data_IF_074529594802
#
_entry.id   IF_074529594802
#
_cell.length_a   1.000
_cell.length_b   1.000
_cell.length_c   1.000
_cell.angle_alpha   90.00
_cell.angle_beta   90.00
_cell.angle_gamma   90.00
#
_symmetry.space_group_name_H-M   'P 1'
#
loop_
_entity.id
_entity.type
_entity.pdbx_description
1 polymer ?
#
# COMPACT_ATOMS: atom_id res chain seq x y z
N UNK A 1 -32.38 15.03 -44.72
CA UNK A 1 -30.63 14.61 -44.35
C UNK A 1 -30.92 14.90 -43.03
N UNK A 2 -31.89 14.52 -42.04
CA UNK A 2 -31.45 15.21 -40.44
C UNK A 2 -31.75 14.02 -39.39
N UNK A 3 -32.19 12.26 -39.86
CA UNK A 3 -31.99 10.95 -39.35
C UNK A 3 -30.94 10.54 -38.57
N UNK A 4 -29.79 10.58 -40.00
CA UNK A 4 -28.38 10.15 -39.89
C UNK A 4 -27.61 10.58 -38.77
N UNK A 5 -27.57 12.20 -38.53
CA UNK A 5 -27.10 13.16 -37.49
C UNK A 5 -27.34 12.09 -35.57
N UNK A 6 -28.93 12.35 -35.72
CA UNK A 6 -29.37 11.67 -34.67
C UNK A 6 -28.86 10.21 -34.12
N UNK A 7 -28.47 9.11 -35.44
CA UNK A 7 -28.55 7.77 -34.94
C UNK A 7 -27.28 7.85 -34.78
N UNK A 8 -26.11 9.03 -35.29
CA UNK A 8 -24.69 8.80 -34.90
C UNK A 8 -24.06 9.63 -33.56
N UNK A 9 -25.36 9.85 -33.37
CA UNK A 9 -24.82 10.90 -31.62
C UNK A 9 -25.04 9.55 -30.87
N UNK A 10 -26.33 9.17 -30.93
CA UNK A 10 -27.27 7.90 -30.28
C UNK A 10 -25.82 6.69 -30.09
N UNK A 11 -25.33 6.41 -31.11
CA UNK A 11 -24.36 5.54 -30.92
C UNK A 11 -23.35 5.98 -29.83
N UNK A 12 -22.23 7.42 -30.22
CA UNK A 12 -21.42 8.03 -29.46
C UNK A 12 -21.71 7.66 -28.12
N UNK A 13 -23.32 8.37 -27.60
CA UNK A 13 -23.53 8.26 -26.05
C UNK A 13 -23.78 6.81 -25.37
N UNK A 14 -23.99 5.66 -26.27
CA UNK A 14 -23.48 4.43 -25.61
C UNK A 14 -22.54 3.83 -25.54
N UNK A 15 -21.59 4.17 -26.78
CA UNK A 15 -20.22 3.95 -26.23
C UNK A 15 -19.39 4.68 -25.20
N UNK A 16 -19.93 5.89 -25.28
CA UNK A 16 -19.19 6.56 -23.74
C UNK A 16 -19.93 5.56 -22.43
N UNK A 17 -21.10 4.70 -22.59
CA UNK A 17 -21.56 3.99 -21.32
C UNK A 17 -20.82 2.35 -21.12
N UNK A 18 -19.89 2.05 -21.99
CA UNK A 18 -18.74 0.96 -21.70
C UNK A 18 -18.48 1.58 -20.28
N UNK A 19 -19.17 1.37 -19.02
CA UNK A 19 -18.73 1.74 -17.87
C UNK A 19 -16.65 1.07 -17.65
N UNK A 20 -16.18 2.22 -17.06
CA UNK A 20 -15.27 1.33 -16.45
C UNK A 20 -15.42 0.51 -15.34
N UNK A 21 -15.02 -0.65 -16.00
CA UNK A 21 -14.86 -1.63 -14.97
C UNK A 21 -13.74 -1.62 -13.87
N UNK A 22 -14.42 -1.04 -12.64
CA UNK A 22 -13.91 -1.06 -11.50
C UNK A 22 -13.80 -2.62 -11.05
N UNK A 23 -12.39 -3.67 -11.23
CA UNK A 23 -12.42 -4.72 -10.95
C UNK A 23 -12.39 -4.51 -9.70
N UNK A 24 -13.45 -5.21 -8.87
CA UNK A 24 -13.41 -5.43 -7.83
C UNK A 24 -12.29 -6.93 -7.47
N UNK A 25 -11.65 -6.04 -6.16
CA UNK A 25 -11.03 -7.65 -5.44
C UNK A 25 -12.00 -8.39 -5.04
N UNK A 26 -11.74 -10.20 -5.51
CA UNK A 26 -12.48 -10.81 -4.92
C UNK A 26 -11.42 -11.97 -4.15
N UNK A 27 -12.19 -12.61 -3.07
CA UNK A 27 -11.72 -13.65 -1.96
C UNK A 27 -11.60 -14.96 -3.23
N UNK A 28 -10.43 -16.15 -3.72
CA UNK A 28 -10.55 -16.28 -4.49
C UNK A 28 -10.52 -16.28 -6.07
N UNK A 29 -10.46 -14.94 -6.84
CA UNK A 29 -10.29 -14.39 -8.05
C UNK A 29 -9.87 -15.70 -8.77
N UNK A 30 -8.69 -16.05 -8.19
CA UNK A 30 -8.05 -17.12 -9.62
C UNK A 30 -8.59 -18.72 -9.64
N UNK A 31 -9.49 -18.69 -8.38
CA UNK A 31 -9.88 -20.27 -8.45
C UNK A 31 -10.22 -21.21 -9.18
N UNK A 32 -11.32 -20.27 -10.75
CA UNK A 32 -11.51 -20.89 -11.98
C UNK A 32 -10.56 -20.37 -12.96
N UNK A 33 -9.96 -19.96 -13.27
CA UNK A 33 -8.80 -19.65 -14.21
C UNK A 33 -7.16 -19.83 -14.09
N UNK A 34 -6.78 -20.44 -12.78
CA UNK A 34 -5.67 -20.72 -12.32
C UNK A 34 -5.35 -21.39 -10.77
N UNK A 35 -6.53 -22.45 -10.71
CA UNK A 35 -6.53 -22.65 -9.25
C UNK A 35 -5.42 -22.97 -8.37
N UNK A 36 -4.11 -23.21 -9.47
CA UNK A 36 -2.97 -23.68 -8.60
C UNK A 36 -1.96 -22.35 -8.38
N UNK A 37 -2.63 -21.30 -8.73
CA UNK A 37 -1.50 -20.34 -8.26
C UNK A 37 -1.24 -19.75 -7.05
N UNK A 38 -2.24 -19.79 -5.99
CA UNK A 38 -1.87 -19.32 -4.44
C UNK A 38 -1.03 -20.54 -3.85
N UNK A 39 -1.50 -21.94 -4.29
CA UNK A 39 -0.42 -23.21 -3.93
C UNK A 39 0.99 -22.98 -4.55
N UNK A 40 1.21 -22.79 -5.27
CA UNK A 40 2.66 -22.71 -6.30
C UNK A 40 3.53 -21.39 -4.98
N UNK A 41 2.23 -20.49 -5.34
CA UNK A 41 3.13 -19.01 -4.19
C UNK A 41 3.58 -19.72 -2.78
N UNK A 42 2.91 -20.36 -2.44
CA UNK A 42 2.79 -20.95 -0.81
C UNK A 42 3.57 -21.25 -1.05
N UNK A 43 3.61 -22.60 -1.28
CA UNK A 43 4.65 -23.51 -1.30
C UNK A 43 6.11 -23.48 -1.48
N UNK A 44 6.08 -22.38 -3.01
CA UNK A 44 8.03 -21.75 -3.08
C UNK A 44 8.49 -21.03 -1.57
N UNK A 45 7.81 -20.39 -1.31
CA UNK A 45 7.58 -19.50 0.10
C UNK A 45 7.67 -19.89 1.17
N UNK A 46 7.40 -20.94 1.48
CA UNK A 46 7.19 -22.59 2.24
C UNK A 46 8.50 -22.67 2.29
N UNK A 47 9.37 -23.25 1.37
CA UNK A 47 10.55 -24.09 0.92
C UNK A 47 11.95 -22.69 0.87
N UNK A 48 11.51 -21.47 0.81
CA UNK A 48 12.72 -21.02 0.84
C UNK A 48 13.27 -19.71 2.17
N UNK A 49 11.55 -19.06 2.98
CA UNK A 49 11.47 -18.50 3.47
C UNK A 49 12.24 -18.94 5.23
N UNK A 50 12.48 -20.10 4.86
CA UNK A 50 13.12 -21.14 6.45
C UNK A 50 14.62 -20.68 6.46
N UNK A 51 14.57 -20.70 5.18
CA UNK A 51 16.38 -21.13 5.11
C UNK A 51 16.72 -19.30 4.67
N UNK A 52 15.80 -18.16 4.63
CA UNK A 52 16.14 -16.89 4.56
C UNK A 52 15.46 -16.21 5.29
N UNK A 53 15.02 -16.07 6.56
CA UNK A 53 13.90 -15.43 7.32
C UNK A 53 14.11 -14.02 7.06
N UNK A 54 14.88 -13.29 6.92
CA UNK A 54 15.23 -12.09 6.80
C UNK A 54 14.83 -11.75 5.47
N UNK A 55 14.24 -12.63 4.59
CA UNK A 55 13.40 -11.91 3.22
C UNK A 55 12.11 -11.59 3.53
N UNK A 56 11.55 -12.67 4.47
CA UNK A 56 10.29 -12.90 5.14
C UNK A 56 9.85 -10.78 4.90
N UNK A 57 10.72 -10.30 5.88
CA UNK A 57 10.09 -8.81 5.87
C UNK A 57 10.87 -7.78 5.11
N UNK A 58 11.91 -8.02 3.96
CA UNK A 58 12.05 -7.80 3.28
C UNK A 58 10.98 -7.71 1.59
N UNK A 59 10.18 -8.94 1.84
CA UNK A 59 9.08 -9.13 0.61
C UNK A 59 7.33 -8.27 1.66
N UNK A 60 7.42 -8.66 2.44
CA UNK A 60 6.30 -7.41 2.98
C UNK A 60 6.80 -5.91 2.70
N UNK A 61 7.84 -5.50 3.07
CA UNK A 61 8.41 -4.08 3.30
C UNK A 61 8.41 -4.11 1.72
N UNK A 62 8.75 -4.61 0.24
CA UNK A 62 8.33 -4.77 -0.91
C UNK A 62 6.60 -4.41 -0.95
N UNK A 63 6.01 -5.21 -0.71
CA UNK A 63 4.55 -5.11 -0.82
C UNK A 63 3.81 -3.86 -0.51
N UNK A 64 4.64 -3.24 0.19
CA UNK A 64 3.77 -1.76 1.16
C UNK A 64 5.01 -1.12 0.53
N UNK A 65 5.80 -1.00 0.13
CA UNK A 65 6.52 0.10 -1.17
C UNK A 65 5.47 0.10 -2.70
N UNK A 66 5.16 -0.98 -2.84
CA UNK A 66 4.28 -0.97 -4.10
C UNK A 66 2.66 -0.70 -4.23
N UNK A 67 1.95 -0.83 -2.79
CA UNK A 67 1.12 -0.16 -2.32
C UNK A 67 0.66 0.99 -1.85
N UNK A 68 2.18 1.72 -1.89
CA UNK A 68 2.38 2.87 -1.25
C UNK A 68 2.30 4.28 -2.31
N UNK A 69 2.74 3.88 -3.51
CA UNK A 69 3.49 4.88 -4.58
C UNK A 69 2.29 4.41 -5.34
N UNK A 70 1.11 5.24 -5.59
CA UNK A 70 0.09 5.14 -6.56
C UNK A 70 -0.94 3.80 -6.24
N UNK A 71 -0.35 2.77 -5.61
CA UNK A 71 -1.00 1.86 -4.61
C UNK A 71 -0.22 0.38 -5.55
N UNK A 72 -0.91 -0.36 -5.20
CA UNK A 72 -0.88 -2.58 -5.68
C UNK A 72 -0.89 -2.57 -6.97
N UNK A 73 -0.47 -1.80 -8.00
CA UNK A 73 0.05 -1.95 -9.30
C UNK A 73 1.25 -3.12 -9.64
N UNK A 74 1.90 -2.66 -9.05
CA UNK A 74 3.34 -3.88 -9.34
C UNK A 74 3.79 -2.97 -9.98
N UNK A 75 4.32 -1.23 -9.77
CA UNK A 75 4.89 -0.02 -10.79
C UNK A 75 6.17 -0.21 -10.05
N UNK A 76 6.23 -0.88 -8.61
CA UNK A 76 7.85 -1.00 -7.97
C UNK A 76 8.80 -1.73 -8.97
N UNK A 77 8.39 -2.94 -9.67
CA UNK A 77 9.02 -3.84 -10.03
C UNK A 77 9.65 -3.44 -11.59
N UNK A 78 9.11 -2.23 -12.14
CA UNK A 78 9.48 -1.91 -13.05
C UNK A 78 10.92 -1.30 -13.49
N UNK A 79 11.50 -1.45 -14.23
CA UNK A 79 13.00 -0.93 -14.13
C UNK A 79 12.93 0.50 -15.12
N UNK A 80 13.71 1.08 -14.80
CA UNK A 80 13.95 2.61 -15.64
C UNK A 80 14.39 2.38 -16.88
N UNK A 81 13.27 3.23 -17.81
CA UNK A 81 14.16 3.28 -19.19
C UNK A 81 14.63 4.57 -19.51
N UNK A 82 15.57 4.78 -20.94
CA UNK A 82 15.85 5.98 -21.33
C UNK A 82 15.20 7.43 -21.25
N UNK A 83 13.76 7.14 -20.82
CA UNK A 83 12.91 8.23 -21.17
C UNK A 83 11.72 8.67 -20.00
N UNK A 84 12.52 7.13 -18.84
CA UNK A 84 11.24 7.43 -16.98
C UNK A 84 12.22 6.75 -16.24
N UNK A 85 11.93 7.43 -15.22
CA UNK A 85 12.52 6.64 -14.17
C UNK A 85 11.36 5.66 -13.59
N UNK A 86 12.01 4.65 -13.22
CA UNK A 86 11.37 3.94 -12.24
C UNK A 86 10.88 3.97 -10.87
N UNK A 87 9.87 3.39 -10.14
CA UNK A 87 9.78 3.52 -8.72
C UNK A 87 11.24 3.10 -8.05
N UNK A 88 11.36 2.23 -8.33
CA UNK A 88 12.32 1.09 -8.03
C UNK A 88 13.80 1.71 -7.62
N UNK A 89 13.95 3.00 -8.92
CA UNK A 89 15.27 4.12 -8.36
C UNK A 89 14.93 5.41 -7.77
N UNK A 90 13.71 5.50 -7.30
CA UNK A 90 13.31 6.04 -6.17
C UNK A 90 14.47 6.05 -4.95
N UNK A 91 15.43 7.33 -3.99
CA UNK A 91 15.97 7.16 -2.85
C UNK A 91 15.29 6.38 -1.82
N UNK A 92 13.57 6.13 -1.74
CA UNK A 92 13.44 4.88 -0.50
C UNK A 92 13.20 3.67 -0.97
N UNK A 93 13.30 3.49 -2.26
CA UNK A 93 13.42 2.02 -2.77
C UNK A 93 14.65 1.45 -3.12
N UNK A 94 15.56 1.84 -2.76
CA UNK A 94 17.34 2.17 -3.28
C UNK A 94 17.44 0.65 -2.22
N UNK A 95 16.69 0.35 -1.14
CA UNK A 95 16.73 -0.57 -0.03
C UNK A 95 16.16 -1.95 -0.08
N UNK A 96 15.26 -1.91 -0.80
CA UNK A 96 14.23 -2.66 -1.31
C UNK A 96 14.59 -3.57 -1.93
N UNK A 97 14.46 -5.22 -1.59
CA UNK A 97 15.09 -6.45 -1.71
C UNK A 97 13.79 -7.24 -1.78
N UNK A 98 14.42 -9.04 -2.85
CA UNK A 98 13.68 -9.82 -3.45
C UNK A 98 13.03 -9.60 -4.37
N UNK A 99 13.25 -8.76 -5.68
CA UNK A 99 13.27 -8.44 -6.75
C UNK A 99 13.28 -10.00 -7.54
N UNK A 100 14.64 -10.56 -7.38
CA UNK A 100 14.83 -12.08 -7.99
C UNK A 100 13.63 -13.10 -7.19
N UNK A 101 13.43 -13.21 -6.11
CA UNK A 101 12.33 -13.95 -5.32
C UNK A 101 10.62 -13.46 -5.86
N UNK A 102 10.33 -12.53 -6.66
CA UNK A 102 9.07 -12.12 -7.28
C UNK A 102 9.04 -12.81 -8.69
N UNK A 103 10.24 -12.51 -9.62
CA UNK A 103 10.58 -12.73 -10.28
C UNK A 103 10.59 -14.48 -10.53
N UNK A 104 11.18 -15.12 -9.71
CA UNK A 104 11.08 -16.72 -9.73
C UNK A 104 9.94 -16.87 -9.45
N UNK A 105 9.28 -16.59 -8.26
CA UNK A 105 7.74 -17.12 -8.78
C UNK A 105 6.60 -16.86 -9.48
N UNK A 106 6.67 -15.70 -10.19
CA UNK A 106 6.02 -14.96 -11.40
C UNK A 106 6.28 -16.13 -12.36
N UNK A 107 7.56 -16.59 -12.86
CA UNK A 107 8.41 -17.36 -13.39
C UNK A 107 7.02 -18.94 -13.21
N UNK A 108 7.06 -19.30 -12.09
CA UNK A 108 6.73 -20.96 -11.78
C UNK A 108 4.72 -20.57 -12.21
N UNK A 109 4.57 -19.41 -11.66
CA UNK A 109 3.04 -19.43 -12.08
C UNK A 109 2.79 -18.74 -14.06
N UNK A 110 3.37 -18.06 -14.46
CA UNK A 110 3.46 -18.12 -15.63
C UNK A 110 3.50 -19.63 -16.52
N UNK A 111 4.46 -20.64 -16.25
CA UNK A 111 4.82 -21.98 -16.22
C UNK A 111 3.25 -22.76 -16.09
N UNK A 112 2.33 -22.41 -15.41
CA UNK A 112 0.80 -23.32 -15.26
C UNK A 112 -0.12 -22.06 -15.77
N UNK A 113 -0.52 -20.78 -15.68
CA UNK A 113 -1.46 -19.64 -16.07
C UNK A 113 -0.58 -18.87 -16.97
N UNK A 114 -0.16 -18.61 -17.98
CA UNK A 114 0.53 -17.99 -18.53
C UNK A 114 -0.15 -16.14 -18.65
N UNK A 115 -0.04 -15.49 -18.52
CA UNK A 115 -0.84 -13.86 -18.54
C UNK A 115 -2.00 -13.79 -17.39
N UNK A 116 -2.44 -14.66 -16.99
CA UNK A 116 -3.39 -14.90 -15.79
C UNK A 116 -3.47 -13.96 -14.51
N UNK A 117 -2.29 -14.19 -13.84
CA UNK A 117 -1.82 -13.77 -12.46
C UNK A 117 -1.02 -12.36 -12.34
N UNK A 118 -1.67 -11.41 -11.97
CA UNK A 118 -0.70 -10.14 -11.89
C UNK A 118 0.22 -10.41 -10.58
N UNK A 119 1.56 -9.13 -10.85
CA UNK A 119 3.02 -9.14 -10.43
C UNK A 119 2.00 -8.66 -8.79
N UNK A 120 0.74 -7.65 -8.80
CA UNK A 120 0.52 -7.09 -7.76
C UNK A 120 0.30 -8.00 -6.82
N UNK A 121 -0.56 -8.78 -7.45
CA UNK A 121 -1.08 -9.84 -6.53
C UNK A 121 -0.31 -11.04 -6.07
N UNK A 122 0.52 -11.42 -6.93
CA UNK A 122 1.82 -12.32 -6.61
C UNK A 122 2.81 -11.57 -5.21
N UNK A 123 3.00 -10.15 -5.75
CA UNK A 123 3.69 -9.51 -4.43
C UNK A 123 2.95 -9.47 -3.20
N UNK A 124 1.94 -9.63 -2.97
CA UNK A 124 0.23 -9.33 -1.77
C UNK A 124 0.48 -10.62 -1.87
N UNK A 125 0.24 -11.97 -1.87
CA UNK A 125 0.24 -13.34 -2.15
C UNK A 125 1.37 -13.96 -1.26
N UNK A 126 2.37 -13.51 -2.07
CA UNK A 126 4.07 -13.73 -1.29
C UNK A 126 4.70 -13.53 0.26
N UNK A 127 3.66 -12.06 0.16
CA UNK A 127 3.98 -11.05 1.45
C UNK A 127 3.37 -11.87 2.68
N UNK A 128 1.80 -12.14 2.59
CA UNK A 128 1.25 -13.06 3.24
C UNK A 128 1.62 -14.39 3.76
N UNK A 129 2.44 -15.10 2.75
CA UNK A 129 2.58 -16.61 2.62
C UNK A 129 4.41 -16.53 3.93
N UNK A 130 4.97 -15.40 3.35
CA UNK A 130 5.96 -15.32 4.19
C UNK A 130 6.02 -15.19 5.92
N UNK A 131 4.55 -13.81 6.05
CA UNK A 131 4.30 -13.86 7.24
C UNK A 131 3.91 -15.03 8.02
N UNK A 132 3.09 -16.04 7.56
CA UNK A 132 2.74 -17.20 7.54
C UNK A 132 3.74 -18.39 7.96
N UNK A 133 5.12 -18.14 7.11
CA UNK A 133 6.23 -19.08 7.28
C UNK A 133 7.27 -18.72 8.36
N UNK A 134 6.93 -17.39 8.99
CA UNK A 134 7.89 -16.93 9.91
C UNK A 134 6.83 -16.76 11.24
N UNK A 135 5.52 -17.40 11.39
CA UNK A 135 4.51 -17.93 12.33
C UNK A 135 3.45 -16.86 12.97
N UNK A 136 3.66 -16.20 11.71
CA UNK A 136 2.50 -14.67 11.85
C UNK A 136 0.88 -15.92 11.69
N UNK A 137 -0.02 -15.01 11.65
CA UNK A 137 -1.19 -15.44 11.35
C UNK A 137 -1.68 -15.95 9.87
N UNK A 138 -2.65 -16.50 9.52
CA UNK A 138 -2.99 -16.99 7.92
C UNK A 138 -4.35 -15.85 8.16
N UNK A 139 -4.34 -15.28 6.53
CA UNK A 139 -5.87 -14.50 6.03
C UNK A 139 -5.78 -14.51 4.93
N UNK A 140 -7.11 -14.83 4.02
CA UNK A 140 -7.37 -14.80 3.16
C UNK A 140 -6.89 -13.39 2.10
N UNK A 141 -6.39 -13.02 1.18
CA UNK A 141 -6.03 -12.43 0.66
C UNK A 141 -6.76 -11.89 -0.70
N UNK A 142 -7.39 -10.95 -0.54
CA UNK A 142 -8.49 -10.55 -1.66
C UNK A 142 -7.69 -10.14 -2.71
N UNK A 143 -8.22 -10.62 -4.58
CA UNK A 143 -7.16 -10.39 -5.35
C UNK A 143 -7.79 -10.20 -6.61
N UNK A 144 -6.77 -9.67 -7.69
CA UNK A 144 -7.72 -9.39 -9.17
C UNK A 144 -8.31 -7.99 -9.35
N UNK A 145 -7.43 -7.22 -8.75
CA UNK A 145 -7.66 -5.97 -9.08
C UNK A 145 -6.44 -5.39 -9.87
N UNK A 146 -6.38 -4.66 -10.94
CA UNK A 146 -5.48 -3.98 -12.02
C UNK A 146 -5.27 -2.65 -11.13
N UNK A 147 -5.65 -1.85 -10.21
CA UNK A 147 -5.99 -0.67 -9.64
C UNK A 147 -6.08 -0.91 -7.83
N UNK A 148 -5.72 -0.29 -7.24
CA UNK A 148 -4.90 0.27 -5.72
C UNK A 148 -6.31 0.61 -5.57
N UNK A 149 -6.57 0.07 -4.05
CA UNK A 149 -6.98 0.50 -2.65
C UNK A 149 -6.57 1.43 -2.03
N UNK A 150 -7.38 2.88 -2.18
CA UNK A 150 -7.11 4.29 -2.14
C UNK A 150 -5.85 4.53 -3.08
N UNK A 151 -6.30 5.84 -3.99
CA UNK A 151 -5.38 6.38 -5.09
C UNK A 151 -5.21 8.29 -4.76
N UNK A 152 -4.32 8.50 -4.69
CA UNK A 152 -4.34 9.96 -4.72
C UNK A 152 -5.74 10.69 -5.21
N UNK A 153 -5.67 11.66 -4.50
CA UNK A 153 -7.26 12.20 -4.75
C UNK A 153 -8.44 11.86 -4.69
N UNK A 154 -8.65 10.29 -4.15
CA UNK A 154 -9.62 9.53 -3.81
C UNK A 154 -10.89 10.05 -3.10
N UNK A 155 -10.41 11.10 -2.21
CA UNK A 155 -11.50 12.43 -1.54
C UNK A 155 -11.46 13.36 -1.88
N UNK A 156 -10.57 13.87 -3.13
CA UNK A 156 -10.95 15.03 -3.99
C UNK A 156 -12.71 15.80 -4.19
N UNK A 157 -13.33 14.68 -4.31
CA UNK A 157 -14.82 15.28 -4.62
C UNK A 157 -15.45 15.38 -2.93
N UNK A 158 -15.38 14.33 -2.37
CA UNK A 158 -16.19 13.84 -0.88
C UNK A 158 -15.49 15.07 0.06
N UNK A 159 -14.05 15.39 0.26
CA UNK A 159 -13.24 16.12 1.45
C UNK A 159 -12.35 16.28 0.69
N UNK A 160 -12.36 17.49 -0.30
CA UNK A 160 -11.07 17.68 -0.90
C UNK A 160 -9.79 18.39 0.20
N UNK A 161 -9.58 18.80 0.97
CA UNK A 161 -9.06 19.04 1.83
C UNK A 161 -8.26 18.16 2.35
N UNK A 162 -8.92 16.92 2.85
CA UNK A 162 -7.96 15.89 3.79
C UNK A 162 -6.79 15.60 3.67
N UNK A 163 -6.33 15.58 2.06
CA UNK A 163 -4.90 15.11 1.88
C UNK A 163 -4.15 16.01 2.27
N UNK A 164 -4.42 17.46 1.93
CA UNK A 164 -3.98 18.49 2.36
C UNK A 164 -3.71 18.84 3.43
N UNK A 165 -4.41 18.95 4.47
CA UNK A 165 -4.05 18.71 6.51
C UNK A 165 -3.28 17.98 7.05
N UNK A 166 -3.75 16.36 5.88
CA UNK A 166 -2.70 15.20 6.98
C UNK A 166 -1.46 15.52 6.38
N UNK A 167 -1.10 15.94 4.78
CA UNK A 167 0.04 16.33 4.36
C UNK A 167 1.11 17.80 5.25
N UNK A 168 0.36 19.08 5.28
CA UNK A 168 1.24 20.11 6.06
C UNK A 168 0.90 19.88 7.46
N UNK A 169 -0.28 18.86 8.46
CA UNK A 169 0.46 18.57 9.48
C UNK A 169 1.65 17.85 9.91
N UNK A 170 1.62 16.67 8.66
CA UNK A 170 2.69 16.27 8.67
C UNK A 170 4.12 16.08 8.91
N UNK A 171 4.23 17.19 7.45
CA UNK A 171 5.54 18.07 7.04
C UNK A 171 5.55 19.31 7.90
N UNK A 172 4.96 19.70 9.33
CA UNK A 172 5.02 20.49 10.28
C UNK A 172 6.37 19.52 11.23
N UNK A 173 5.55 18.38 12.15
CA UNK A 173 5.76 17.78 12.52
C UNK A 173 6.92 16.64 12.53
N UNK A 174 7.08 15.77 11.34
CA UNK A 174 8.20 14.93 11.14
C UNK A 174 9.27 16.22 10.93
N UNK A 175 9.59 17.26 10.21
CA UNK A 175 10.82 18.14 10.41
C UNK A 175 11.40 17.81 11.77
N UNK A 176 10.50 18.35 12.52
CA UNK A 176 11.50 18.48 14.05
C UNK A 176 11.42 17.18 15.05
N UNK A 177 10.84 15.77 14.46
CA UNK A 177 11.05 14.42 14.96
C UNK A 177 11.20 13.50 13.74
N UNK A 178 12.02 13.63 13.19
CA UNK A 178 12.50 12.75 11.96
C UNK A 178 12.20 11.15 12.75
N UNK A 179 12.04 10.29 13.93
CA UNK A 179 12.07 9.26 14.35
C UNK A 179 10.26 9.11 14.51
N UNK A 180 9.29 10.26 14.23
CA UNK A 180 8.10 10.23 14.22
C UNK A 180 7.80 9.40 12.82
N UNK A 181 8.64 9.32 11.84
CA UNK A 181 8.24 9.06 10.42
C UNK A 181 8.21 7.37 10.70
N UNK A 182 9.16 7.01 11.38
CA UNK A 182 9.45 5.41 11.10
C UNK A 182 8.30 4.94 12.16
N UNK A 183 8.21 5.91 13.43
CA UNK A 183 6.57 4.88 14.07
C UNK A 183 5.40 5.45 13.36
N UNK A 184 5.44 6.07 12.71
CA UNK A 184 3.77 6.07 12.19
C UNK A 184 3.73 5.24 11.11
N UNK A 185 5.22 5.20 9.96
CA UNK A 185 4.80 3.77 8.85
C UNK A 185 4.89 2.92 9.85
N UNK A 186 5.61 2.46 10.95
CA UNK A 186 5.31 0.77 11.75
C UNK A 186 3.99 0.92 12.29
N UNK A 187 3.48 2.15 12.45
CA UNK A 187 1.59 1.78 13.01
C UNK A 187 0.62 1.36 12.07
N UNK A 188 0.93 2.08 10.74
CA UNK A 188 0.54 1.43 9.18
C UNK A 188 0.65 0.22 9.41
N UNK A 189 1.60 -0.84 9.48
CA UNK A 189 1.86 -2.04 9.33
C UNK A 189 1.10 -2.74 9.99
N UNK A 190 1.45 -2.21 11.26
CA UNK A 190 0.69 -2.87 12.94
C UNK A 190 -1.13 -2.91 12.59
N UNK A 191 -1.33 -1.61 12.23
CA UNK A 191 -2.81 -1.91 11.57
C UNK A 191 -3.12 -3.17 10.42
N UNK A 192 -2.43 -2.82 9.44
CA UNK A 192 -2.90 -3.53 8.04
C UNK A 192 -2.58 -4.67 7.99
N UNK A 193 -1.60 -5.49 9.06
CA UNK A 193 -1.37 -6.50 8.85
C UNK A 193 -1.36 -7.79 9.47
N UNK A 194 -1.89 -7.04 11.06
CA UNK A 194 -2.15 -8.06 11.93
C UNK A 194 -3.69 -8.29 11.41
N UNK A 195 -4.54 -7.71 11.27
CA UNK A 195 -6.20 -8.03 11.06
C UNK A 195 -6.98 -7.29 9.62
N UNK A 196 -6.00 -6.88 9.06
CA UNK A 196 -6.50 -5.82 8.33
C UNK A 196 -6.31 -4.52 8.18
N UNK A 197 -6.78 -3.48 7.28
CA UNK A 197 -6.75 -1.86 7.14
C UNK A 197 -7.99 -1.72 7.52
N UNK A 198 -8.52 -1.42 9.06
CA UNK A 198 -9.47 -1.21 9.67
C UNK A 198 -9.59 -0.15 11.18
N UNK A 199 -8.35 0.62 11.25
CA UNK A 199 -7.54 0.89 12.47
C UNK A 199 -8.16 0.31 13.79
N UNK A 200 -8.79 -1.13 13.48
CA UNK A 200 -8.95 -1.82 15.33
C UNK A 200 -7.62 -1.25 15.82
N UNK A 201 -6.42 -0.74 15.37
CA UNK A 201 -5.21 -0.85 16.33
C UNK A 201 -5.51 0.73 16.75
N UNK A 202 -6.58 1.50 16.64
CA UNK A 202 -6.90 2.96 17.10
C UNK A 202 -7.55 2.38 18.09
N UNK A 203 -8.08 1.42 18.63
CA UNK A 203 -8.61 1.26 19.78
C UNK A 203 -8.68 1.00 20.97
N UNK A 204 -9.25 1.69 21.73
CA UNK A 204 -8.75 1.38 23.21
C UNK A 204 -9.95 0.29 23.89
N UNK A 205 -8.72 -0.92 24.97
CA UNK A 205 -9.27 -1.63 25.94
C UNK A 205 -10.98 -1.12 25.78
N UNK A 206 -11.81 -2.10 26.51
CA UNK A 206 -12.70 -1.90 27.57
C UNK A 206 -12.76 -2.96 28.85
N UNK A 207 -13.73 -2.89 29.72
CA UNK A 207 -13.92 -4.14 30.45
C UNK A 207 -14.13 -5.17 29.72
N UNK A 208 -14.58 -5.28 28.81
CA UNK A 208 -15.19 -6.16 27.88
C UNK A 208 -14.40 -7.08 27.19
N UNK A 209 -13.40 -6.04 26.38
CA UNK A 209 -12.41 -6.62 25.11
C UNK A 209 -11.34 -5.92 25.32
N UNK A 210 -10.38 -6.76 24.80
CA UNK A 210 -9.01 -5.96 24.58
C UNK A 210 -8.79 -5.71 23.19
N UNK A 211 -8.32 -4.40 23.03
CA UNK A 211 -8.24 -3.83 22.07
C UNK A 211 -6.77 -4.41 21.61
N UNK A 212 -6.59 -4.18 20.26
CA UNK A 212 -5.63 -4.52 19.22
C UNK A 212 -4.17 -4.07 19.65
N UNK A 213 -4.77 -2.53 20.08
CA UNK A 213 -3.50 -1.69 20.27
C UNK A 213 -2.41 -2.17 21.57
N UNK A 214 -3.78 -2.91 22.48
CA UNK A 214 -2.32 -4.04 23.80
C UNK A 214 -1.96 -4.77 23.82
N UNK A 215 -2.60 -5.45 22.10
CA UNK A 215 -1.71 -7.06 21.92
C UNK A 215 0.07 -6.46 22.00
N UNK A 216 0.62 -7.72 22.88
CA UNK A 216 2.16 -7.76 22.60
C UNK A 216 2.38 -7.59 21.69
N UNK A 217 2.52 -7.36 20.55
CA UNK A 217 3.15 -7.06 19.18
C UNK A 217 3.55 -5.55 18.94
N UNK A 218 2.32 -4.81 19.45
CA UNK A 218 1.62 -3.39 19.51
C UNK A 218 2.32 -2.24 20.57
N UNK A 219 2.60 -3.16 21.75
CA UNK A 219 3.14 -2.18 22.95
C UNK A 219 4.47 -1.26 22.99
N UNK A 220 5.07 -1.57 21.79
CA UNK A 220 6.20 -0.63 21.32
C UNK A 220 5.71 0.36 20.51
N UNK A 221 3.96 0.46 19.72
CA UNK A 221 3.51 1.15 19.06
C UNK A 221 3.73 2.90 19.47
N UNK A 222 4.24 3.72 18.73
CA UNK A 222 4.11 5.13 18.88
C UNK A 222 3.33 5.86 18.00
N UNK A 223 2.65 6.79 18.52
CA UNK A 223 2.34 8.20 17.46
C UNK A 223 0.86 8.07 17.31
N UNK A 224 0.14 7.50 18.39
CA UNK A 224 -1.49 7.66 18.74
C UNK A 224 -1.87 8.74 18.66
N UNK A 225 -1.69 9.58 19.85
CA UNK A 225 -2.08 10.58 19.59
C UNK A 225 -1.47 11.60 18.59
N UNK A 226 -0.36 11.49 17.68
CA UNK A 226 -0.67 12.22 16.34
C UNK A 226 -1.55 12.16 15.21
N UNK A 227 -1.86 10.63 15.33
CA UNK A 227 -3.17 9.93 14.63
C UNK A 227 -4.67 10.89 14.85
N UNK A 228 -4.64 10.62 16.42
CA UNK A 228 -6.25 11.57 17.06
C UNK A 228 -5.52 13.30 16.82
N UNK A 229 -4.83 13.47 16.87
CA UNK A 229 -4.78 15.05 16.27
C UNK A 229 -5.03 15.13 14.91
N UNK A 230 -4.76 14.29 14.37
CA UNK A 230 -4.96 14.37 12.32
C UNK A 230 -6.42 14.14 12.37
N UNK A 231 -6.75 13.07 13.01
CA UNK A 231 -8.70 12.69 12.76
C UNK A 231 -9.35 13.75 13.39
N UNK A 232 -8.80 14.36 14.08
CA UNK A 232 -9.54 15.49 14.65
C UNK A 232 -9.37 17.17 14.04
N UNK A 233 -8.85 17.03 13.28
CA UNK A 233 -8.33 17.76 12.11
C UNK A 233 -9.46 17.70 10.89
N UNK A 234 -9.20 16.48 10.36
CA UNK A 234 -9.90 15.88 9.30
C UNK A 234 -11.39 15.82 9.43
N UNK A 235 -11.70 15.63 10.62
CA UNK A 235 -13.09 15.30 11.41
C UNK A 235 -13.68 17.11 11.53
N UNK A 236 -13.22 17.37 11.69
CA UNK A 236 -13.67 18.76 11.57
C UNK A 236 -13.98 19.78 10.34
N UNK A 237 -12.93 19.53 9.15
CA UNK A 237 -14.02 19.96 8.14
C UNK A 237 -14.56 18.76 7.45
N UNK A 238 -14.49 17.96 7.50
CA UNK A 238 -15.33 16.39 6.85
C UNK A 238 -15.95 15.45 7.81
N UNK A 239 -16.84 15.32 8.32
CA UNK A 239 -17.28 14.78 9.84
C UNK A 239 -17.79 13.25 9.27
N UNK A 240 -16.87 12.42 9.67
CA UNK A 240 -17.24 11.03 9.39
C UNK A 240 -16.66 10.05 7.63
N UNK A 241 -16.22 11.55 6.86
CA UNK A 241 -15.87 11.05 5.09
C UNK A 241 -14.97 10.34 5.37
N UNK A 242 -13.65 10.54 6.21
CA UNK A 242 -12.68 9.87 5.84
C UNK A 242 -12.19 8.99 6.86
N UNK A 243 -12.23 7.47 6.65
CA UNK A 243 -11.87 6.38 7.48
C UNK A 243 -10.42 6.67 8.00
N UNK A 244 -10.78 6.27 9.50
CA UNK A 244 -9.58 6.48 10.48
C UNK A 244 -8.08 5.26 9.45
N UNK A 245 -8.74 4.49 9.17
CA UNK A 245 -7.27 3.44 8.33
C UNK A 245 -6.87 4.00 7.26
N UNK A 246 -7.81 5.29 6.69
CA UNK A 246 -7.76 5.74 5.69
C UNK A 246 -6.25 7.12 5.70
N UNK A 247 -6.62 7.78 7.26
CA UNK A 247 -5.86 8.37 7.78
C UNK A 247 -4.32 8.16 8.33
N UNK A 248 -4.25 6.98 8.85
CA UNK A 248 -3.00 6.19 9.43
C UNK A 248 -2.26 6.38 7.71
N UNK A 249 -2.94 5.61 6.71
CA UNK A 249 -2.27 5.16 5.56
C UNK A 249 -1.67 6.50 4.85
N UNK A 250 -2.07 7.50 5.04
CA UNK A 250 -2.12 8.88 4.42
C UNK A 250 -0.88 9.56 5.14
N UNK A 251 -1.21 9.30 6.34
CA UNK A 251 0.03 10.40 7.49
C UNK A 251 1.16 9.25 7.33
N UNK A 252 1.44 7.55 6.88
CA UNK A 252 2.47 7.10 6.64
C UNK A 252 3.22 7.82 5.63
N UNK A 253 2.50 7.90 4.25
CA UNK A 253 2.59 8.20 3.34
C UNK A 253 3.38 9.67 3.26
N UNK A 254 2.85 10.48 3.65
CA UNK A 254 3.35 12.03 4.19
C UNK A 254 4.03 11.77 4.56
N UNK A 255 4.87 11.17 5.65
CA UNK A 255 5.81 10.76 6.53
C UNK A 255 7.17 10.37 6.05
N UNK A 256 6.48 9.55 5.02
CA UNK A 256 8.11 9.03 4.29
C UNK A 256 8.71 10.69 3.28
N UNK A 257 7.69 11.19 2.69
CA UNK A 257 7.75 12.22 1.41
C UNK A 257 8.32 13.54 2.59
N UNK A 258 7.73 13.88 3.97
CA UNK A 258 8.79 14.70 4.59
C UNK A 258 10.03 14.30 5.11
N UNK A 259 10.03 12.70 5.59
CA UNK A 259 11.76 12.95 5.91
C UNK A 259 12.49 12.75 4.58
N UNK A 260 12.16 12.46 3.41
CA UNK A 260 13.05 12.35 2.19
C UNK A 260 13.30 13.97 1.89
N UNK A 261 12.82 14.90 1.99
CA UNK A 261 12.34 16.24 2.25
C UNK A 261 13.64 16.49 3.24
N UNK A 262 13.50 16.30 4.23
CA UNK A 262 13.98 16.74 5.30
C UNK A 262 15.84 16.54 5.33
N UNK A 263 15.59 14.95 4.64
CA UNK A 263 16.84 14.65 4.16
C UNK A 263 18.33 15.11 3.15
N UNK A 264 17.23 15.32 1.71
CA UNK A 264 17.90 16.71 0.78
C UNK A 264 18.33 17.91 1.53
N UNK A 265 16.84 18.66 2.23
CA UNK A 265 17.42 19.58 2.76
C UNK A 265 19.26 19.66 3.54
N UNK A 266 18.86 18.91 4.44
CA UNK A 266 20.12 18.62 5.19
C UNK A 266 21.06 18.09 4.38
N UNK A 267 21.37 17.18 3.10
CA UNK A 267 22.45 17.14 2.18
C UNK A 267 23.16 18.45 1.00
N UNK A 268 21.71 18.99 0.93
CA UNK A 268 22.08 20.70 0.80
C UNK A 268 23.10 21.61 1.39
N UNK A 269 22.25 21.52 2.65
CA UNK A 269 22.70 22.37 3.87
C UNK A 269 24.27 22.43 3.81
N UNK A 270 24.69 20.48 4.61
CA UNK A 270 25.94 20.30 4.05
C UNK A 270 26.67 20.84 2.78
N UNK A 271 25.80 20.73 1.62
CA UNK A 271 26.71 21.05 0.44
C UNK A 271 27.56 22.72 0.06
N UNK A 272 26.89 23.08 1.14
CA UNK A 272 27.13 24.73 1.21
C UNK A 272 28.21 24.96 2.26
N UNK A 273 28.09 24.28 3.20
CA UNK A 273 29.61 24.60 4.30
C UNK A 273 30.85 23.73 3.97
N UNK A 274 31.12 23.22 2.69
CA UNK A 274 32.23 22.71 2.38
C UNK A 274 32.37 23.64 0.86
N UNK A 275 32.11 24.40 0.39
CA UNK A 275 32.90 26.24 -0.48
C UNK A 275 33.03 27.07 0.31
#
# INVERSE_FOLDING_TARGET
>A
MGGIRCFGIAILVLLGFLGSTQAQLQLGFYSKNCPKAEKIIQDFVNQHIHNAPSLAAALIRMHFHDCFVRGCDASLLLNSTSNNQAEKAATPNLTVRGFDFIDRVKSLVEAECPGIVSCADIIALVARDSIVATGGPFWRVPTGSTQAQLQLGFYSKNCPKAEKIIQDFVNRHIHNAPSLAAALIRMHFHDCFVRGCDASLLLNSTSNNQAEKDADPNLTIRGFDFIDRVKSLVEAECPGIVSCADIIALVARDSIVATVRTQNNFILALSCIYT
#
